data_IF_369262596142
#
_entry.id   IF_369262596142
#
_cell.length_a   1.000
_cell.length_b   1.000
_cell.length_c   1.000
_cell.angle_alpha   90.00
_cell.angle_beta   90.00
_cell.angle_gamma   90.00
#
_symmetry.space_group_name_H-M   'P 1'
#
loop_
_entity.id
_entity.type
_entity.pdbx_description
1 polymer ?
#
# COMPACT_ATOMS: atom_id res chain seq x y z
N UNK A 1 -4.65 -6.56 -9.81
CA UNK A 1 -4.40 -5.16 -9.50
C UNK A 1 -3.25 -4.68 -10.63
N UNK A 2 -3.22 -3.12 -10.55
CA UNK A 2 -1.89 -2.89 -11.66
C UNK A 2 -0.85 -2.32 -10.50
N UNK A 3 0.36 -2.57 -10.65
CA UNK A 3 1.51 -1.75 -10.52
C UNK A 3 1.31 -0.27 -10.90
N UNK A 4 1.86 0.00 -9.60
CA UNK A 4 2.17 1.79 -9.33
C UNK A 4 3.68 1.65 -10.11
N UNK A 5 3.64 3.06 -10.94
CA UNK A 5 5.22 3.09 -11.40
C UNK A 5 5.52 4.37 -10.95
N UNK A 6 6.95 4.63 -10.51
CA UNK A 6 7.29 5.74 -10.48
C UNK A 6 7.53 6.64 -11.32
N UNK A 7 7.30 8.14 -11.38
CA UNK A 7 7.40 8.62 -12.39
C UNK A 7 8.20 10.02 -11.85
N UNK A 8 8.47 11.01 -12.53
CA UNK A 8 9.37 11.88 -12.46
C UNK A 8 8.78 13.37 -11.50
N UNK A 9 7.37 13.33 -12.08
CA UNK A 9 6.42 13.90 -11.79
C UNK A 9 6.33 14.00 -10.14
N UNK A 10 6.88 12.53 -9.78
CA UNK A 10 6.66 12.51 -8.00
C UNK A 10 7.57 12.63 -7.68
N UNK A 11 8.84 13.46 -7.73
CA UNK A 11 9.62 13.87 -7.12
C UNK A 11 9.90 15.24 -6.11
N UNK A 12 10.22 15.13 -4.50
CA UNK A 12 10.01 16.51 -3.73
C UNK A 12 11.14 16.97 -4.09
N UNK A 13 12.23 16.49 -5.24
CA UNK A 13 13.78 17.21 -4.84
C UNK A 13 14.49 16.66 -3.64
N UNK A 14 14.13 15.87 -3.02
CA UNK A 14 14.83 15.89 -1.24
C UNK A 14 14.95 14.52 -1.29
N UNK A 15 16.30 13.94 -2.01
CA UNK A 15 16.57 12.66 -1.60
C UNK A 15 15.91 11.52 -0.33
N UNK A 16 16.04 11.80 0.75
CA UNK A 16 15.23 10.98 1.86
C UNK A 16 13.61 10.90 1.42
N UNK A 17 13.08 11.71 1.22
CA UNK A 17 11.77 11.96 0.38
C UNK A 17 11.50 10.91 -0.48
N UNK A 18 12.31 11.29 -1.49
CA UNK A 18 12.02 10.52 -3.01
C UNK A 18 12.16 9.05 -2.71
N UNK A 19 13.22 8.50 -1.78
CA UNK A 19 13.50 7.20 -1.46
C UNK A 19 12.22 6.45 -0.83
N UNK A 20 12.10 7.15 0.46
CA UNK A 20 10.96 6.96 1.03
C UNK A 20 9.74 6.41 0.05
N UNK A 21 8.93 7.88 -0.82
CA UNK A 21 7.92 7.55 -1.82
C UNK A 21 8.29 6.26 -3.05
N UNK A 22 9.17 5.54 -3.25
CA UNK A 22 9.79 4.91 -3.89
C UNK A 22 9.37 3.76 -2.46
N UNK A 23 10.18 3.26 -1.75
CA UNK A 23 9.73 2.64 -0.71
C UNK A 23 8.50 1.95 -0.57
N UNK A 24 7.53 2.41 -0.20
CA UNK A 24 6.07 2.91 -0.41
C UNK A 24 5.73 1.90 -1.63
N UNK A 25 6.07 2.55 -2.97
CA UNK A 25 5.45 2.05 -4.04
C UNK A 25 6.38 0.59 -4.92
N UNK A 26 7.19 0.30 -3.66
CA UNK A 26 7.74 -1.09 -3.66
C UNK A 26 6.93 -1.94 -3.16
N UNK A 27 6.44 -1.69 -2.12
CA UNK A 27 5.58 -2.61 -0.59
C UNK A 27 4.22 -2.71 -1.29
N UNK A 28 3.75 -1.86 -2.36
CA UNK A 28 2.58 -1.88 -3.08
C UNK A 28 2.62 -2.49 -4.39
N UNK A 29 4.00 -2.70 -4.91
CA UNK A 29 4.08 -3.70 -5.92
C UNK A 29 3.89 -4.81 -5.56
N UNK A 30 4.89 -5.35 -4.85
CA UNK A 30 4.80 -6.14 -3.50
C UNK A 30 4.14 -7.42 -3.60
N UNK A 31 2.98 -6.46 -2.92
CA UNK A 31 1.58 -7.04 -2.72
C UNK A 31 1.08 -7.46 -3.95
N UNK A 32 1.13 -6.75 -5.20
CA UNK A 32 0.73 -6.76 -6.23
C UNK A 32 0.91 -8.37 -7.00
N UNK A 33 2.20 -8.56 -6.46
CA UNK A 33 2.78 -10.26 -6.96
C UNK A 33 2.41 -11.00 -6.21
N UNK A 34 2.84 -10.72 -4.89
CA UNK A 34 1.65 -12.04 -4.31
C UNK A 34 0.34 -12.34 -4.16
N UNK A 35 -0.31 -11.10 -4.77
CA UNK A 35 -1.68 -11.51 -4.62
C UNK A 35 -2.14 -11.91 -5.96
N UNK A 36 -1.40 -11.84 -7.18
CA UNK A 36 -1.46 -12.61 -8.14
C UNK A 36 -0.75 -14.38 -7.60
N UNK A 37 0.10 -14.26 -7.17
CA UNK A 37 0.18 -15.98 -6.72
C UNK A 37 -0.65 -16.98 -5.54
N UNK A 38 -1.49 -15.70 -4.89
CA UNK A 38 -2.49 -16.79 -3.96
C UNK A 38 -4.12 -16.43 -4.13
N UNK A 39 -5.19 -17.42 -4.20
CA UNK A 39 -6.39 -16.74 -3.88
C UNK A 39 -6.40 -15.60 -3.08
N UNK A 40 -7.13 -14.54 -3.32
CA UNK A 40 -7.54 -13.99 -1.86
C UNK A 40 -9.05 -13.26 -2.68
N UNK A 41 -9.45 -12.26 -1.14
CA UNK A 41 -10.53 -11.67 -1.05
C UNK A 41 -10.45 -10.22 -2.54
N UNK A 42 -11.97 -9.52 -3.35
CA UNK A 42 -11.50 -8.70 -4.04
C UNK A 42 -11.48 -7.64 -3.12
N UNK A 43 -11.94 -7.38 -1.89
CA UNK A 43 -11.60 -6.57 -1.27
C UNK A 43 -10.41 -5.80 -1.06
N UNK A 44 -9.22 -7.04 -0.43
CA UNK A 44 -8.20 -6.71 -0.62
C UNK A 44 -7.47 -5.81 -2.25
N UNK A 45 -8.01 -6.63 -3.04
CA UNK A 45 -7.68 -6.14 -4.50
C UNK A 45 -7.94 -4.27 -4.26
N UNK A 46 -9.21 -4.32 -3.63
CA UNK A 46 -9.95 -2.45 -4.27
C UNK A 46 -9.02 -1.76 -2.96
N UNK A 47 -8.56 -2.52 -1.75
CA UNK A 47 -8.25 -1.57 -0.65
C UNK A 47 -6.70 -0.80 -1.07
N UNK A 48 -5.99 -2.03 -2.12
CA UNK A 48 -4.52 -1.78 -2.74
C UNK A 48 -4.87 -0.88 -3.63
N UNK A 49 -5.88 -0.55 -4.33
CA UNK A 49 -6.03 -0.19 -5.60
C UNK A 49 -6.73 1.73 -5.15
N UNK A 50 -6.53 1.22 -3.78
CA UNK A 50 -7.24 2.63 -2.99
C UNK A 50 -6.20 3.47 -2.39
N UNK A 51 -4.94 2.51 -1.77
CA UNK A 51 -3.73 2.98 -1.12
C UNK A 51 -2.95 3.36 -2.31
N UNK A 52 -3.15 2.75 -3.40
CA UNK A 52 -2.03 2.70 -4.19
C UNK A 52 -2.64 4.42 -5.39
N UNK A 53 -3.62 4.71 -5.43
CA UNK A 53 -4.39 5.91 -6.02
C UNK A 53 -4.04 7.40 -4.98
N UNK A 54 -4.09 6.93 -3.85
CA UNK A 54 -3.90 7.73 -2.30
C UNK A 54 -2.55 8.51 -2.64
N UNK A 55 -1.76 7.15 -2.70
CA UNK A 55 -0.06 7.23 -2.74
C UNK A 55 -0.12 8.17 -3.67
N UNK A 56 -0.16 7.71 -4.95
CA UNK A 56 0.08 8.62 -6.29
C UNK A 56 -0.62 10.09 -6.58
N UNK A 57 -1.71 10.52 -5.92
CA UNK A 57 -2.76 11.86 -5.59
C UNK A 57 -1.41 12.66 -4.62
N UNK A 58 -0.55 12.04 -3.20
CA UNK A 58 -0.03 12.33 -2.27
C UNK A 58 0.96 13.54 -3.06
N UNK A 59 1.76 12.01 -3.68
CA UNK A 59 3.02 12.28 -4.44
C UNK A 59 2.73 13.64 -5.41
N UNK A 60 1.64 13.68 -6.11
CA UNK A 60 1.41 14.79 -7.17
C UNK A 60 1.17 15.69 -6.42
N UNK A 61 0.20 15.98 -5.61
CA UNK A 61 0.39 17.60 -4.78
C UNK A 61 0.91 17.61 -3.82
N UNK A 62 1.08 17.00 -3.37
CA UNK A 62 2.28 17.44 -1.92
C UNK A 62 3.34 17.27 -1.92
N UNK A 63 4.07 16.23 -2.84
CA UNK A 63 5.61 15.95 -3.07
C UNK A 63 5.68 14.77 -2.18
N UNK A 64 4.89 14.55 -0.93
CA UNK A 64 5.46 13.79 0.16
C UNK A 64 3.98 13.35 0.60
N UNK A 65 4.39 12.02 1.00
CA UNK A 65 3.02 10.70 1.51
C UNK A 65 2.69 11.28 3.19
N UNK A 66 2.02 11.79 3.34
CA UNK A 66 1.23 11.85 4.60
C UNK A 66 1.18 10.40 5.52
N UNK A 67 2.11 10.42 5.94
CA UNK A 67 2.22 9.05 6.94
C UNK A 67 0.68 9.00 7.85
N UNK A 68 0.35 9.84 8.20
CA UNK A 68 -0.66 9.99 9.70
C UNK A 68 -2.04 9.70 8.44
N UNK A 69 -2.12 10.35 7.65
CA UNK A 69 -3.43 9.72 6.91
C UNK A 69 -3.17 8.02 6.42
N UNK A 70 -1.95 7.64 5.81
CA UNK A 70 -1.84 6.53 5.34
C UNK A 70 -1.96 5.41 6.87
N UNK A 71 -1.44 5.55 8.01
CA UNK A 71 -1.40 5.16 9.14
C UNK A 71 -2.97 4.71 9.37
N UNK A 72 -4.02 6.01 9.46
CA UNK A 72 -5.00 6.28 9.47
C UNK A 72 -5.61 5.22 8.55
N UNK A 73 -5.62 5.23 7.79
CA UNK A 73 -6.29 3.84 7.00
C UNK A 73 -6.41 2.92 6.42
N UNK A 74 -4.76 2.27 7.03
CA UNK A 74 -4.31 1.47 7.07
C UNK A 74 -5.22 0.02 8.65
N UNK A 75 -4.90 1.44 9.64
CA UNK A 75 -6.00 0.89 11.16
C UNK A 75 -7.31 0.97 11.01
N UNK A 76 -8.06 2.00 9.74
CA UNK A 76 -9.61 1.73 10.27
C UNK A 76 -9.76 0.55 9.39
N UNK A 77 -8.91 0.22 8.22
CA UNK A 77 -9.57 -0.28 7.19
C UNK A 77 -9.24 -2.01 7.40
N UNK A 78 -7.91 -2.00 7.71
CA UNK A 78 -7.04 -3.53 8.65
C UNK A 78 -7.26 -4.04 9.58
N UNK A 79 -7.69 -5.16 9.92
CA UNK A 79 -8.02 -6.18 8.46
C UNK A 79 -9.28 -6.10 8.22
N UNK A 80 -9.59 -6.03 6.85
CA UNK A 80 -10.41 -6.39 6.02
C UNK A 80 -11.50 -6.97 6.75
N UNK A 81 -12.78 -6.89 6.79
CA UNK A 81 -14.06 -7.85 6.96
C UNK A 81 -13.48 -9.40 6.43
N UNK A 82 -13.33 -10.16 7.15
CA UNK A 82 -13.38 -11.36 6.30
C UNK A 82 -14.66 -11.81 5.81
N UNK A 83 -14.73 -11.86 4.25
CA UNK A 83 -15.52 -12.60 4.08
C UNK A 83 -15.90 -13.82 4.35
N UNK A 84 -16.65 -14.45 4.97
CA UNK A 84 -16.82 -16.03 5.58
C UNK A 84 -16.40 -17.30 3.78
N UNK A 85 -15.29 -16.97 3.61
CA UNK A 85 -14.77 -17.50 2.42
C UNK A 85 -13.35 -18.15 2.72
N UNK A 86 -12.78 -19.19 2.72
CA UNK A 86 -11.68 -20.11 2.61
C UNK A 86 -10.45 -19.23 2.24
N UNK A 87 -10.71 -18.92 0.95
CA UNK A 87 -9.82 -17.86 0.30
C UNK A 87 -9.30 -16.86 1.55
N UNK A 88 -9.98 -15.92 1.82
CA UNK A 88 -10.07 -14.78 2.96
C UNK A 88 -9.09 -15.51 3.94
N UNK A 89 -9.31 -16.61 4.72
CA UNK A 89 -8.63 -17.05 5.91
C UNK A 89 -7.28 -17.53 6.02
N UNK A 90 -7.06 -17.68 4.66
CA UNK A 90 -5.40 -18.53 4.31
C UNK A 90 -4.65 -17.88 3.70
N UNK A 91 -5.23 -16.82 3.06
CA UNK A 91 -3.99 -15.94 2.18
C UNK A 91 -3.02 -15.20 2.41
N UNK A 92 -3.37 -14.62 4.25
CA UNK A 92 -2.41 -13.90 5.03
C UNK A 92 -1.85 -12.80 4.38
N UNK A 93 -2.41 -12.19 3.28
CA UNK A 93 -1.97 -10.68 2.54
C UNK A 93 -2.31 -9.71 3.34
N UNK A 94 -3.53 -9.65 4.31
CA UNK A 94 -4.32 -8.58 5.16
C UNK A 94 -3.02 -8.65 6.15
N UNK A 95 -2.46 -9.46 6.99
CA UNK A 95 -1.70 -9.53 7.53
C UNK A 95 -0.01 -8.78 7.28
N UNK A 96 0.13 -9.04 6.29
CA UNK A 96 1.46 -8.58 5.25
C UNK A 96 1.45 -7.73 4.91
N UNK A 97 0.59 -6.74 4.59
CA UNK A 97 0.06 -5.52 3.76
C UNK A 97 0.19 -4.75 5.10
N UNK A 98 -0.46 -4.77 6.38
CA UNK A 98 -0.56 -4.02 7.37
C UNK A 98 0.80 -4.23 8.12
N UNK A 99 1.67 -5.20 8.52
CA UNK A 99 3.10 -5.18 8.68
C UNK A 99 3.95 -4.17 8.11
N UNK A 100 3.93 -4.14 6.52
CA UNK A 100 4.57 -3.58 5.77
C UNK A 100 4.24 -2.44 5.56
N UNK A 101 3.12 -2.07 5.31
CA UNK A 101 3.04 -0.51 5.54
C UNK A 101 3.46 0.26 7.00
N UNK A 102 2.99 -0.58 8.40
CA UNK A 102 3.35 -0.46 9.58
C UNK A 102 4.79 0.04 9.80
N UNK A 103 5.71 -0.91 8.97
CA UNK A 103 6.96 -0.70 9.15
C UNK A 103 7.48 0.33 8.23
N UNK A 104 7.21 0.72 7.22
CA UNK A 104 7.19 1.74 6.29
C UNK A 104 7.09 3.21 7.01
N UNK A 105 5.87 2.92 7.29
CA UNK A 105 5.48 4.29 8.64
C UNK A 105 6.14 4.95 9.83
N UNK A 106 7.35 3.82 10.59
CA UNK A 106 7.86 3.30 11.52
C UNK A 106 9.04 3.59 11.22
N UNK A 107 9.62 3.41 10.24
CA UNK A 107 11.05 3.58 9.81
C UNK A 107 11.52 4.88 9.36
N UNK A 108 11.81 5.86 10.20
CA UNK A 108 11.78 7.45 10.20
C UNK A 108 12.99 7.75 10.46
#
# INVERSE_FOLDING_TARGET
MKRVRWKTKYLAGIAKTDEHNKNLINILNNLVFESNQLEHCQDLSDLHRYIGSFAENMMLEEQQIDKTKLKHIITTEIPLHARNTQACHDCGLCDLLNQQIIDWIELD
#
